data_IF_551487286985
#
_entry.id   IF_551487286985
#
_cell.length_a   1.000
_cell.length_b   1.000
_cell.length_c   1.000
_cell.angle_alpha   90.00
_cell.angle_beta   90.00
_cell.angle_gamma   90.00
#
_symmetry.space_group_name_H-M   'P 1'
#
loop_
_entity.id
_entity.type
_entity.pdbx_description
1 polymer ?
#
# COMPACT_ATOMS: atom_id res chain seq x y z
N UNK A 1 0.98 -5.16 -26.88
CA UNK A 1 0.85 -5.44 -26.88
C UNK A 1 0.93 -4.66 -26.10
N UNK A 2 0.77 -4.90 -26.20
CA UNK A 2 0.66 -4.82 -25.19
C UNK A 2 0.46 -4.33 -24.57
N UNK A 3 0.25 -4.59 -24.50
CA UNK A 3 -0.25 -4.09 -23.52
C UNK A 3 -0.28 -3.30 -22.85
N UNK A 4 -0.68 -3.67 -23.05
CA UNK A 4 -0.63 -2.55 -22.10
C UNK A 4 -0.43 -2.53 -21.29
N UNK A 5 -0.71 -2.83 -21.50
CA UNK A 5 -0.03 -2.37 -20.39
C UNK A 5 0.50 -2.19 -19.97
N UNK A 6 0.53 -2.18 -20.02
CA UNK A 6 1.08 -1.75 -19.24
C UNK A 6 1.33 -0.91 -18.93
N UNK A 7 0.83 -0.86 -18.97
CA UNK A 7 0.96 0.12 -18.52
C UNK A 7 0.35 0.31 -17.41
N UNK A 8 0.61 -0.11 -17.37
CA UNK A 8 0.33 0.50 -16.52
C UNK A 8 1.12 0.41 -15.87
N UNK A 9 1.06 0.25 -16.18
CA UNK A 9 1.46 0.63 -15.49
C UNK A 9 1.84 0.66 -14.91
N UNK A 10 2.07 0.67 -15.39
CA UNK A 10 3.10 1.19 -14.84
C UNK A 10 2.68 1.31 -13.62
N UNK A 11 3.02 0.78 -14.07
CA UNK A 11 3.35 0.75 -13.07
C UNK A 11 3.14 1.54 -11.95
N UNK A 12 2.21 2.04 -12.33
CA UNK A 12 2.23 2.25 -11.00
C UNK A 12 2.33 2.24 -10.15
N UNK A 13 3.47 1.90 -9.11
CA UNK A 13 2.98 1.27 -7.52
C UNK A 13 2.02 2.25 -7.09
N UNK A 14 1.33 1.57 -6.34
CA UNK A 14 0.36 1.99 -5.39
C UNK A 14 1.19 2.42 -3.81
N UNK A 15 2.06 2.83 -3.94
CA UNK A 15 2.91 2.70 -2.68
C UNK A 15 2.18 3.70 -1.60
N UNK A 16 1.94 3.46 -0.30
CA UNK A 16 1.43 4.30 0.20
C UNK A 16 2.88 4.24 2.05
N UNK A 17 2.52 5.38 2.09
CA UNK A 17 3.03 5.31 3.97
C UNK A 17 2.62 5.36 4.88
N UNK A 18 2.85 4.59 6.02
CA UNK A 18 2.03 4.46 6.95
C UNK A 18 2.16 5.61 8.06
N UNK A 19 1.15 6.00 8.16
CA UNK A 19 0.82 7.53 9.01
C UNK A 19 1.44 7.41 10.90
N UNK A 20 1.03 6.12 11.29
CA UNK A 20 0.85 5.54 12.61
C UNK A 20 0.77 4.16 12.60
N UNK A 21 1.23 4.01 14.06
CA UNK A 21 0.98 2.64 14.47
C UNK A 21 -0.25 2.01 14.05
N UNK A 22 -0.50 0.83 13.89
CA UNK A 22 -1.73 0.21 13.76
C UNK A 22 -1.50 -1.60 14.46
N UNK A 23 -2.47 -1.58 15.08
CA UNK A 23 -2.30 -3.13 15.64
C UNK A 23 -3.31 -3.85 15.15
N UNK A 24 -3.50 -5.01 14.25
CA UNK A 24 -4.58 -5.46 14.16
C UNK A 24 -5.00 -6.29 14.92
N UNK A 25 -6.43 -6.11 14.80
CA UNK A 25 -7.54 -6.63 15.77
C UNK A 25 -7.98 -8.03 15.42
N UNK A 26 -7.65 -8.66 13.92
CA UNK A 26 -8.50 -9.66 13.85
C UNK A 26 -7.16 -10.20 12.79
N UNK A 27 -7.35 -11.73 12.40
CA UNK A 27 -6.47 -12.50 11.49
C UNK A 27 -6.23 -12.18 10.61
N UNK A 28 -7.04 -11.17 10.01
CA UNK A 28 -6.89 -10.59 8.85
C UNK A 28 -6.91 -9.41 8.56
N UNK A 29 -6.28 -8.91 9.52
CA UNK A 29 -5.85 -7.94 9.62
C UNK A 29 -4.05 -7.46 9.75
N UNK A 30 -3.48 -6.50 9.13
CA UNK A 30 -1.86 -6.72 9.41
C UNK A 30 -1.68 -5.75 10.38
N UNK A 31 -0.35 -5.56 11.32
CA UNK A 31 -0.10 -5.04 12.03
C UNK A 31 0.74 -3.62 10.91
N UNK A 32 0.52 -2.49 11.42
CA UNK A 32 1.78 -1.63 11.04
C UNK A 32 2.28 -0.80 11.56
N UNK A 33 3.99 -0.64 11.28
CA UNK A 33 4.41 0.90 12.21
C UNK A 33 4.36 2.08 10.96
N UNK A 34 4.43 3.21 11.96
CA UNK A 34 4.53 4.32 11.67
C UNK A 34 6.19 4.45 10.83
N UNK A 35 5.61 5.37 9.03
CA UNK A 35 6.62 5.02 8.28
C UNK A 35 7.16 4.01 7.68
N UNK A 36 6.39 3.11 7.41
CA UNK A 36 6.47 1.68 7.25
C UNK A 36 6.13 2.51 6.05
N UNK A 37 6.49 1.11 4.71
CA UNK A 37 6.09 1.69 3.03
C UNK A 37 5.43 0.72 3.28
N UNK A 38 3.81 0.52 2.09
CA UNK A 38 3.31 -0.74 1.90
C UNK A 38 2.63 -0.77 0.21
N UNK A 39 2.43 -1.65 -0.20
CA UNK A 39 1.50 -1.49 -1.42
C UNK A 39 0.25 -1.56 -1.48
N UNK A 40 -0.39 -1.05 -2.12
CA UNK A 40 -2.41 -1.40 -2.08
C UNK A 40 -2.39 -2.29 -3.13
N UNK A 41 -2.76 -3.44 -2.82
CA UNK A 41 -3.19 -5.12 -3.55
C UNK A 41 -4.59 -4.66 -3.89
N UNK A 42 -5.45 -4.40 -2.90
CA UNK A 42 -6.31 -3.94 -3.72
C UNK A 42 -7.63 -3.22 -2.50
N UNK A 43 -8.28 -2.62 -3.13
CA UNK A 43 -8.79 -1.42 -2.61
C UNK A 43 -10.53 -2.31 -1.81
N UNK A 44 -10.86 -2.30 -1.09
CA UNK A 44 -12.04 -3.15 -0.12
C UNK A 44 -13.05 -2.06 0.30
N UNK A 45 -14.15 -2.42 0.71
CA UNK A 45 -14.65 -1.76 1.22
C UNK A 45 -14.68 -0.94 2.82
N UNK A 46 -15.93 -0.10 2.95
CA UNK A 46 -15.77 0.74 4.00
C UNK A 46 -14.27 1.29 4.17
N UNK A 47 -13.40 1.64 3.69
CA UNK A 47 -11.99 2.26 4.09
C UNK A 47 -11.03 1.17 4.37
N UNK A 48 -11.34 -0.44 3.97
CA UNK A 48 -10.24 -0.99 4.24
C UNK A 48 -9.64 -1.79 3.35
N UNK A 49 -8.33 -1.13 3.00
CA UNK A 49 -7.49 -1.69 2.08
C UNK A 49 -6.69 -2.94 2.19
N UNK A 50 -6.45 -3.76 1.22
CA UNK A 50 -5.47 -4.95 1.39
C UNK A 50 -4.16 -4.59 0.59
N UNK A 51 -3.45 -4.84 1.59
CA UNK A 51 -2.05 -4.27 1.61
C UNK A 51 -0.96 -5.29 2.16
N UNK A 52 0.64 -5.06 1.11
CA UNK A 52 1.58 -5.78 1.51
C UNK A 52 2.97 -4.77 1.63
N UNK A 53 3.55 -5.31 2.98
CA UNK A 53 4.82 -4.58 3.20
C UNK A 53 5.54 -4.48 2.11
N UNK A 54 6.11 -3.49 1.94
CA UNK A 54 7.12 -3.23 0.42
C UNK A 54 8.16 -3.83 0.79
N UNK A 55 8.86 -4.18 2.41
CA UNK A 55 10.17 -4.80 2.81
C UNK A 55 9.92 -5.69 3.06
N UNK A 56 10.69 -6.83 3.65
CA UNK A 56 10.72 -7.67 4.43
C UNK A 56 10.30 -7.59 6.02
N UNK A 57 9.38 -8.33 6.24
CA UNK A 57 8.92 -9.83 5.56
C UNK A 57 8.03 -10.09 4.93
N UNK A 58 7.66 -8.58 4.00
CA UNK A 58 6.07 -8.58 3.08
C UNK A 58 4.78 -9.34 3.62
N UNK A 59 4.51 -9.24 4.85
CA UNK A 59 3.84 -9.46 5.15
C UNK A 59 2.25 -8.88 4.66
N UNK A 60 1.37 -9.22 4.44
CA UNK A 60 -0.10 -8.51 3.61
C UNK A 60 -1.06 -8.67 4.88
N UNK A 61 -2.13 -8.01 4.11
CA UNK A 61 -4.00 -8.27 4.82
C UNK A 61 -4.30 -6.56 5.09
N UNK A 62 -5.57 -7.09 5.86
CA UNK A 62 -6.14 -5.88 5.50
C UNK A 62 -6.05 -4.43 6.68
N UNK A 63 -5.71 -3.33 6.00
CA UNK A 63 -5.46 -2.21 7.00
C UNK A 63 -6.70 -1.43 6.65
N UNK A 64 -6.63 0.00 7.61
CA UNK A 64 -7.47 1.09 7.24
C UNK A 64 -6.80 2.01 6.76
N UNK A 65 -7.13 2.48 5.79
CA UNK A 65 -6.94 3.21 4.86
C UNK A 65 -6.27 4.67 5.37
N UNK A 66 -7.36 4.91 6.62
CA UNK A 66 -6.91 6.46 6.93
C UNK A 66 -5.38 6.52 7.88
N UNK A 67 -4.81 5.28 7.90
CA UNK A 67 -3.74 5.03 8.31
C UNK A 67 -2.60 5.32 7.23
N UNK A 68 -3.13 5.52 6.30
CA UNK A 68 -2.21 5.00 4.64
C UNK A 68 -2.06 6.77 3.97
N UNK A 69 -0.88 6.90 3.42
CA UNK A 69 -0.98 8.31 3.29
C UNK A 69 0.18 8.05 1.55
N UNK A 70 -0.45 8.71 -0.01
CA UNK A 70 -0.10 7.94 -1.14
C UNK A 70 0.73 8.63 -0.82
N UNK A 71 2.23 7.98 -1.08
CA UNK A 71 3.78 8.34 -1.67
C UNK A 71 3.71 9.46 -3.10
N UNK A 72 4.06 10.34 -3.17
CA UNK A 72 4.03 10.98 -4.54
C UNK A 72 5.20 10.61 -4.79
N UNK A 73 5.02 9.96 -6.42
CA UNK A 73 6.38 9.96 -6.90
C UNK A 73 6.91 11.38 -7.49
N UNK A 74 8.11 11.86 -6.62
CA UNK A 74 8.15 13.29 -6.89
C UNK A 74 9.16 13.24 -8.48
N UNK A 75 9.37 11.97 -8.79
CA UNK A 75 10.58 11.68 -9.62
C UNK A 75 10.98 13.71 -10.63
N UNK A 76 11.94 13.88 -10.25
CA UNK A 76 12.76 15.36 -10.88
C UNK A 76 12.10 15.24 -12.01
N UNK A 77 11.21 15.91 -12.91
CA UNK A 77 11.05 15.66 -13.41
C UNK A 77 11.98 16.87 -14.73
N UNK A 78 12.87 16.87 -14.36
CA UNK A 78 13.33 17.84 -15.09
C UNK A 78 13.55 18.16 -15.07
#
# INVERSE_FOLDING_TARGET
MSNGDECNGGGASSKFIVLADYMALTSREIDLSEDEVVDVIKIGCAGWWYVKLSNYPYLEGWAPSTYLEKIEDLAPRN
#
